data_IF_666257269104
#
_entry.id   IF_666257269104
#
_cell.length_a   1.000
_cell.length_b   1.000
_cell.length_c   1.000
_cell.angle_alpha   90.00
_cell.angle_beta   90.00
_cell.angle_gamma   90.00
#
_symmetry.space_group_name_H-M   'P 1'
#
loop_
_entity.id
_entity.type
_entity.pdbx_description
1 polymer ?
#
# COMPACT_ATOMS: atom_id res chain seq x y z
N UNK A 1 -3.20 8.24 -14.16
CA UNK A 1 -1.63 7.50 -13.88
C UNK A 1 -1.72 8.49 -12.42
N UNK A 2 -1.39 7.76 -11.30
CA UNK A 2 -0.52 8.67 -9.97
C UNK A 2 0.28 7.94 -10.13
N UNK A 3 1.45 8.54 -10.47
CA UNK A 3 3.03 8.64 -10.20
C UNK A 3 2.84 8.92 -8.71
N UNK A 4 3.98 7.58 -8.11
CA UNK A 4 4.14 7.95 -6.94
C UNK A 4 5.36 9.01 -7.59
N UNK A 5 4.85 10.01 -6.77
CA UNK A 5 5.94 11.46 -7.19
C UNK A 5 7.15 11.03 -6.16
N UNK A 6 8.03 10.38 -6.00
CA UNK A 6 9.24 10.01 -5.40
C UNK A 6 10.02 11.39 -5.17
N UNK A 7 10.32 11.73 -3.45
CA UNK A 7 10.78 12.69 -3.57
C UNK A 7 12.23 12.06 -4.10
N UNK A 8 12.31 13.34 -5.51
CA UNK A 8 13.68 13.35 -6.13
C UNK A 8 14.11 14.42 -5.73
N UNK A 9 15.62 13.96 -4.49
CA UNK A 9 16.32 14.48 -4.17
C UNK A 9 17.79 14.81 -5.18
N UNK A 10 17.68 16.09 -5.73
CA UNK A 10 18.92 16.72 -6.37
C UNK A 10 20.19 17.04 -5.63
N UNK A 11 21.21 15.96 -5.41
CA UNK A 11 22.25 16.10 -4.52
C UNK A 11 23.18 17.62 -4.39
N UNK A 12 23.08 17.99 -6.06
CA UNK A 12 23.47 19.26 -6.19
C UNK A 12 22.97 20.73 -5.86
N UNK A 13 21.61 20.41 -5.67
CA UNK A 13 20.63 21.69 -4.99
C UNK A 13 21.31 22.09 -4.02
N UNK A 14 21.24 23.90 -3.77
CA UNK A 14 21.80 24.48 -3.15
C UNK A 14 20.94 25.41 -2.74
N UNK A 15 20.71 25.87 -1.20
CA UNK A 15 19.57 27.40 -1.11
C UNK A 15 20.74 28.11 -0.20
N UNK A 16 20.02 29.58 -0.95
CA UNK A 16 20.77 31.09 -0.24
C UNK A 16 20.20 31.16 0.60
N UNK A 17 19.03 30.90 1.59
CA UNK A 17 18.27 31.23 2.62
C UNK A 17 17.42 29.63 3.27
N UNK A 18 17.47 30.19 4.81
CA UNK A 18 16.51 29.20 5.27
C UNK A 18 15.07 29.30 4.62
N UNK A 19 14.57 30.43 4.27
CA UNK A 19 13.37 30.43 3.59
C UNK A 19 13.10 29.59 2.12
N UNK A 20 14.28 29.76 1.61
CA UNK A 20 14.27 28.99 0.48
C UNK A 20 14.23 27.14 0.82
N UNK A 21 15.04 27.23 1.50
CA UNK A 21 15.16 25.49 2.23
C UNK A 21 13.23 25.04 2.57
N UNK A 22 12.86 26.17 3.35
CA UNK A 22 11.52 25.45 4.28
C UNK A 22 10.59 25.98 3.01
N UNK A 23 10.12 26.60 2.04
CA UNK A 23 9.50 26.43 1.15
C UNK A 23 10.01 25.07 0.64
N UNK A 24 11.06 24.56 0.25
CA UNK A 24 11.43 23.34 -0.98
C UNK A 24 10.98 22.79 -0.32
N UNK A 25 11.46 22.07 1.21
CA UNK A 25 11.11 21.15 1.85
C UNK A 25 9.37 21.20 2.15
N UNK A 26 8.97 21.71 2.28
CA UNK A 26 7.62 21.53 2.76
C UNK A 26 6.60 20.87 1.32
N UNK A 27 6.99 21.65 -0.07
CA UNK A 27 6.58 21.06 -1.42
C UNK A 27 7.16 19.59 -1.67
N UNK A 28 8.72 19.20 -1.05
CA UNK A 28 8.98 18.13 -1.27
C UNK A 28 8.03 17.11 -0.20
N UNK A 29 7.90 17.30 1.01
CA UNK A 29 6.87 17.05 1.92
C UNK A 29 5.68 16.52 1.65
N UNK A 30 5.03 17.02 0.79
CA UNK A 30 3.47 17.34 0.02
C UNK A 30 3.44 15.90 -0.80
N UNK A 31 4.98 15.52 -1.45
CA UNK A 31 5.00 14.64 -2.16
C UNK A 31 5.24 13.36 -1.54
N UNK A 32 5.24 13.41 -0.42
CA UNK A 32 5.76 11.99 0.44
C UNK A 32 4.54 11.18 0.83
N UNK A 33 3.25 12.03 0.27
CA UNK A 33 1.84 11.50 0.93
C UNK A 33 1.68 10.52 1.94
N UNK A 34 2.33 10.78 2.94
CA UNK A 34 2.11 9.89 4.88
C UNK A 34 3.09 8.78 4.38
N UNK A 35 4.38 8.85 3.26
CA UNK A 35 5.08 7.34 3.12
C UNK A 35 6.76 7.61 4.45
N UNK A 36 6.48 6.89 5.61
CA UNK A 36 7.70 7.33 6.25
C UNK A 36 8.93 7.28 5.45
N UNK A 37 9.53 6.66 4.61
CA UNK A 37 10.53 6.33 4.18
C UNK A 37 10.69 7.67 3.38
N UNK A 38 10.31 7.80 3.17
CA UNK A 38 9.93 8.94 1.41
C UNK A 38 10.40 10.48 2.20
N UNK A 39 9.74 10.56 3.78
CA UNK A 39 9.77 11.92 4.98
C UNK A 39 11.09 11.48 5.46
N UNK A 40 11.56 10.19 5.85
CA UNK A 40 12.78 10.17 6.93
C UNK A 40 14.17 10.46 5.70
N UNK A 41 14.13 9.82 3.88
CA UNK A 41 14.93 10.35 3.17
C UNK A 41 14.94 11.85 3.34
N UNK A 42 13.48 12.42 2.94
CA UNK A 42 14.47 14.15 2.95
C UNK A 42 14.23 14.85 4.03
N UNK A 43 14.05 14.34 5.37
CA UNK A 43 14.73 14.87 6.79
C UNK A 43 16.21 14.18 6.69
N UNK A 44 16.68 13.45 6.63
CA UNK A 44 17.88 12.96 6.31
C UNK A 44 18.60 13.76 5.00
N UNK A 45 18.38 14.15 4.74
CA UNK A 45 18.73 15.45 3.31
C UNK A 45 19.08 16.47 3.95
N UNK A 46 17.97 17.27 4.29
CA UNK A 46 18.24 18.48 4.87
C UNK A 46 19.24 18.51 6.24
N UNK A 47 19.35 17.37 7.13
CA UNK A 47 19.94 17.11 8.35
C UNK A 47 22.00 17.18 7.58
N UNK A 48 22.31 15.91 6.97
CA UNK A 48 22.83 16.33 6.47
C UNK A 48 24.13 17.51 5.69
N UNK A 49 22.85 17.88 4.64
CA UNK A 49 23.70 19.53 4.18
C UNK A 49 23.54 20.47 4.76
N UNK A 50 22.29 20.57 5.87
CA UNK A 50 21.58 22.15 6.19
C UNK A 50 21.72 22.16 7.83
N UNK A 51 21.90 21.25 8.33
CA UNK A 51 21.92 21.30 9.84
C UNK A 51 22.78 22.64 10.60
N UNK A 52 24.04 22.71 9.80
CA UNK A 52 25.17 24.08 10.53
C UNK A 52 25.07 25.25 9.68
N UNK A 53 24.50 25.41 8.31
CA UNK A 53 24.37 26.14 7.23
C UNK A 53 22.90 27.26 8.16
N UNK A 54 22.37 26.96 8.37
CA UNK A 54 20.95 27.94 8.78
C UNK A 54 20.71 27.65 10.14
N UNK A 55 20.61 28.95 10.65
CA UNK A 55 20.14 28.69 12.32
C UNK A 55 18.87 28.08 12.40
N UNK A 56 17.58 28.08 11.50
CA UNK A 56 16.49 27.62 11.30
C UNK A 56 16.44 26.02 11.26
N UNK A 57 16.99 25.32 10.82
CA UNK A 57 17.68 23.96 10.51
C UNK A 57 16.79 23.38 11.58
N UNK A 58 16.90 23.67 12.64
CA UNK A 58 16.63 22.36 13.57
C UNK A 58 15.78 22.28 13.56
N UNK A 59 14.84 23.44 13.24
CA UNK A 59 13.31 23.82 13.76
C UNK A 59 12.51 22.63 12.74
N UNK A 60 13.22 22.88 11.07
CA UNK A 60 12.70 21.98 10.31
C UNK A 60 13.17 20.48 10.19
N UNK A 61 14.49 20.31 10.77
CA UNK A 61 14.43 18.88 11.74
C UNK A 61 13.47 18.58 12.54
N UNK A 62 12.61 19.13 13.32
CA UNK A 62 11.79 18.92 14.35
C UNK A 62 10.22 18.70 14.12
N UNK A 63 10.37 19.31 13.14
CA UNK A 63 9.04 19.36 12.07
C UNK A 63 8.64 18.30 10.88
N UNK A 64 9.89 17.71 10.73
CA UNK A 64 9.59 16.67 9.96
C UNK A 64 9.87 15.52 10.42
N UNK A 65 10.84 15.07 11.84
CA UNK A 65 10.88 14.55 12.81
C UNK A 65 8.90 14.05 13.19
N UNK A 66 8.54 14.92 13.27
CA UNK A 66 6.68 15.10 13.65
C UNK A 66 6.31 14.20 12.76
N UNK A 67 6.31 14.99 11.28
CA UNK A 67 5.80 14.55 10.42
C UNK A 67 5.92 12.41 9.82
N UNK A 68 7.33 12.07 10.12
CA UNK A 68 7.68 11.15 9.72
C UNK A 68 6.77 9.93 11.33
N UNK A 69 6.62 10.39 11.93
CA UNK A 69 6.03 9.85 13.43
C UNK A 69 4.52 9.47 12.93
N UNK A 70 4.07 10.93 12.24
CA UNK A 70 2.96 10.31 12.35
C UNK A 70 2.10 9.62 10.91
N UNK A 71 3.53 9.99 10.07
CA UNK A 71 3.39 8.94 9.07
C UNK A 71 3.61 7.18 9.13
N UNK A 72 4.53 7.10 10.08
CA UNK A 72 4.54 5.55 10.96
C UNK A 72 3.04 5.39 11.23
N UNK A 73 2.26 6.04 12.51
CA UNK A 73 0.85 5.82 12.93
C UNK A 73 0.07 5.37 11.86
N UNK A 74 0.04 6.44 10.48
CA UNK A 74 -1.05 6.13 9.35
C UNK A 74 -0.66 4.66 8.63
N UNK A 75 0.50 4.41 8.84
CA UNK A 75 1.28 2.88 8.34
C UNK A 75 0.92 1.47 9.02
N UNK A 76 0.96 1.83 10.50
CA UNK A 76 0.45 0.84 11.24
C UNK A 76 -1.17 1.34 11.35
N UNK A 77 -1.70 2.00 11.45
CA UNK A 77 -3.38 2.24 11.24
C UNK A 77 -3.54 1.48 10.24
N UNK A 78 -3.17 1.16 8.58
CA UNK A 78 -3.67 0.32 7.37
C UNK A 78 -3.13 -0.35 7.62
N UNK A 79 -2.03 -1.07 8.21
CA UNK A 79 -1.76 -2.24 8.55
C UNK A 79 -2.55 -2.96 9.45
N UNK A 80 -3.53 -2.73 9.89
CA UNK A 80 -4.43 -3.17 11.65
C UNK A 80 -5.32 -3.39 10.57
N UNK A 81 -5.85 -2.02 9.64
CA UNK A 81 -7.11 -2.34 8.89
C UNK A 81 -7.01 -3.62 8.00
N UNK A 82 -5.66 -3.87 7.13
CA UNK A 82 -5.85 -4.70 6.30
C UNK A 82 -5.48 -6.69 7.02
N UNK A 83 -5.14 -6.17 8.27
CA UNK A 83 -5.38 -7.42 8.89
C UNK A 83 -6.61 -8.14 9.69
N UNK A 84 -7.28 -6.88 9.77
CA UNK A 84 -8.63 -6.64 10.42
C UNK A 84 -9.71 -7.28 9.14
N UNK A 85 -9.53 -6.91 7.99
CA UNK A 85 -10.26 -7.35 7.10
C UNK A 85 -9.67 -8.73 6.39
N UNK A 86 -8.54 -9.45 6.56
CA UNK A 86 -7.94 -10.66 6.54
C UNK A 86 -8.60 -11.63 7.76
N UNK A 87 -8.97 -11.14 8.76
CA UNK A 87 -9.43 -12.03 10.04
C UNK A 87 -10.47 -12.08 9.98
N UNK A 88 -11.53 -11.06 9.13
CA UNK A 88 -12.83 -11.09 9.08
C UNK A 88 -13.41 -12.44 7.80
N UNK A 89 -12.58 -12.07 6.82
CA UNK A 89 -12.78 -13.20 5.92
C UNK A 89 -12.41 -14.03 6.11
N UNK A 90 -11.45 -14.96 6.93
CA UNK A 90 -11.04 -15.78 7.18
C UNK A 90 -11.98 -16.95 8.07
N UNK A 91 -12.73 -15.76 8.95
CA UNK A 91 -13.78 -16.33 9.84
C UNK A 91 -14.53 -16.44 9.32
N UNK A 92 -14.90 -15.85 8.31
CA UNK A 92 -16.55 -15.75 7.70
C UNK A 92 -16.24 -16.76 6.38
N UNK A 93 -15.33 -17.29 5.86
CA UNK A 93 -14.76 -17.61 4.37
C UNK A 93 -15.86 -18.33 3.90
N UNK A 94 -16.62 -19.62 4.22
CA UNK A 94 -17.32 -20.72 3.28
C UNK A 94 -19.05 -19.29 3.16
N UNK A 95 -19.13 -18.58 4.09
CA UNK A 95 -20.07 -17.49 4.04
C UNK A 95 -20.16 -16.46 2.66
N UNK A 96 -18.76 -16.03 2.58
CA UNK A 96 -18.15 -14.79 1.67
C UNK A 96 -18.15 -16.07 0.42
N UNK A 97 -17.02 -16.73 0.12
CA UNK A 97 -17.17 -17.28 -1.04
C UNK A 97 -17.42 -19.32 -0.59
N UNK A 98 -18.66 -19.65 -0.81
CA UNK A 98 -19.54 -20.32 -1.10
C UNK A 98 -18.85 -21.43 -1.67
N UNK A 99 -18.04 -21.40 -2.76
CA UNK A 99 -17.60 -21.81 -3.66
C UNK A 99 -16.52 -22.36 -3.41
N UNK A 100 -15.97 -21.94 -2.23
CA UNK A 100 -14.27 -22.04 -2.78
C UNK A 100 -13.76 -22.54 -1.12
N UNK A 101 -13.05 -23.82 -0.81
CA UNK A 101 -12.75 -24.13 0.02
C UNK A 101 -11.31 -23.37 0.52
N UNK A 102 -11.13 -22.69 1.81
CA UNK A 102 -9.88 -21.83 2.32
C UNK A 102 -9.21 -23.03 2.72
N UNK A 103 -7.84 -22.56 2.07
CA UNK A 103 -6.61 -23.71 2.72
C UNK A 103 -5.62 -22.82 3.22
N UNK A 104 -5.18 -21.36 3.64
CA UNK A 104 -4.45 -20.70 4.24
C UNK A 104 -4.50 -19.49 4.32
N UNK A 105 -4.60 -18.62 5.62
CA UNK A 105 -3.91 -17.17 5.34
C UNK A 105 -2.10 -16.83 5.34
N UNK A 106 -1.42 -15.71 4.67
CA UNK A 106 -0.54 -15.27 4.73
C UNK A 106 0.02 -16.73 3.97
N UNK A 107 -0.24 -16.81 3.19
CA UNK A 107 0.51 -18.39 2.43
C UNK A 107 2.30 -17.52 1.81
N UNK A 108 2.91 -18.17 1.95
CA UNK A 108 4.38 -18.21 1.49
C UNK A 108 5.11 -19.32 -0.06
N UNK A 109 5.02 -18.19 -0.55
CA UNK A 109 5.10 -18.39 -2.49
C UNK A 109 7.22 -17.61 -2.54
N UNK A 110 7.98 -18.42 -3.43
CA UNK A 110 8.97 -17.65 -4.00
C UNK A 110 8.62 -16.44 -4.20
N UNK A 111 7.76 -15.83 -4.88
CA UNK A 111 7.58 -14.30 -5.45
C UNK A 111 7.15 -13.49 -4.30
N UNK A 112 6.67 -14.20 -2.88
CA UNK A 112 6.17 -13.39 -1.78
C UNK A 112 5.33 -13.88 -0.93
N UNK A 113 4.34 -13.65 -0.51
CA UNK A 113 2.90 -13.95 0.36
C UNK A 113 1.78 -13.56 -0.14
N UNK A 114 1.17 -14.60 -0.36
CA UNK A 114 -0.32 -15.04 -0.46
C UNK A 114 -1.13 -14.24 0.90
N UNK A 115 -2.15 -12.60 1.19
CA UNK A 115 -2.64 -13.07 1.73
C UNK A 115 -3.92 -14.42 2.35
N UNK A 116 -4.68 -14.69 1.56
CA UNK A 116 -5.65 -15.47 1.53
C UNK A 116 -5.23 -16.95 0.29
N UNK A 117 -5.29 -18.05 0.75
CA UNK A 117 -5.17 -19.11 -0.42
C UNK A 117 -6.09 -20.00 -0.29
N UNK A 118 -6.93 -20.07 -1.35
CA UNK A 118 -8.43 -21.12 -0.75
C UNK A 118 -8.39 -22.00 -2.36
N UNK A 119 -9.03 -23.01 -2.72
CA UNK A 119 -9.23 -23.73 -3.61
C UNK A 119 -10.70 -23.87 -4.00
N UNK A 120 -11.07 -23.98 -5.57
CA UNK A 120 -11.93 -24.12 -6.04
C UNK A 120 -12.69 -25.85 -5.86
N UNK A 121 -13.94 -25.69 -4.99
CA UNK A 121 -14.45 -26.83 -4.15
C UNK A 121 -15.08 -27.96 -5.84
N UNK A 122 -15.06 -27.42 -6.66
CA UNK A 122 -15.43 -28.37 -7.67
C UNK A 122 -14.50 -29.27 -8.52
N UNK A 123 -13.02 -28.22 -8.82
CA UNK A 123 -11.90 -28.55 -10.05
C UNK A 123 -10.64 -28.45 -8.48
N UNK A 124 -10.56 -27.85 -8.08
CA UNK A 124 -9.29 -27.91 -6.91
C UNK A 124 -8.35 -26.80 -7.61
N UNK A 125 -8.89 -25.91 -8.50
CA UNK A 125 -8.23 -25.00 -9.27
C UNK A 125 -8.06 -23.87 -7.81
N UNK A 126 -6.77 -23.48 -7.65
CA UNK A 126 -6.11 -22.51 -6.92
C UNK A 126 -6.90 -21.17 -7.26
N UNK A 127 -7.26 -20.68 -6.08
CA UNK A 127 -7.52 -19.37 -5.39
C UNK A 127 -6.76 -18.51 -4.79
N UNK A 128 -6.45 -17.28 -5.38
CA UNK A 128 -5.73 -16.52 -5.30
C UNK A 128 -6.14 -15.11 -4.82
N UNK A 129 -6.23 -14.64 -3.24
CA UNK A 129 -7.01 -13.70 -2.95
C UNK A 129 -6.21 -12.51 -2.25
N UNK A 130 -5.83 -11.27 -2.59
CA UNK A 130 -5.62 -10.47 -2.23
C UNK A 130 -5.77 -8.91 -2.23
N UNK A 131 -5.76 -8.67 -0.53
CA UNK A 131 -6.21 -7.78 0.33
C UNK A 131 -5.53 -6.03 0.00
N UNK A 132 -6.05 -4.86 -0.38
CA UNK A 132 -5.70 -3.90 -0.32
C UNK A 132 -6.85 -2.65 0.56
N UNK A 133 -6.15 -2.12 1.40
CA UNK A 133 -6.82 -0.69 2.02
C UNK A 133 -6.48 0.39 1.41
N UNK A 134 -7.61 1.52 1.82
CA UNK A 134 -7.55 2.86 0.39
C UNK A 134 -7.94 2.43 -0.51
N UNK A 135 -6.99 3.29 -1.43
CA UNK A 135 -6.99 2.99 -3.18
C UNK A 135 -5.71 2.24 -3.66
N UNK A 136 -4.97 1.24 -3.04
CA UNK A 136 -4.54 0.22 -3.40
C UNK A 136 -4.77 -0.59 -4.51
N UNK A 137 -3.96 -0.99 -5.12
CA UNK A 137 -4.32 -1.65 -6.14
C UNK A 137 -3.46 -3.26 -6.13
N UNK A 138 -4.47 -4.22 -5.81
CA UNK A 138 -3.74 -5.75 -5.67
C UNK A 138 -3.71 -6.51 -7.47
N UNK A 139 -4.09 -5.95 -8.16
CA UNK A 139 -3.64 -6.43 -9.55
C UNK A 139 -2.18 -7.00 -9.97
N UNK A 140 -1.09 -6.15 -10.07
CA UNK A 140 0.28 -6.33 -10.35
C UNK A 140 0.46 -7.62 -9.54
N UNK A 141 0.03 -7.40 -8.24
CA UNK A 141 0.75 -8.24 -6.87
C UNK A 141 0.26 -9.68 -7.53
N UNK A 142 -0.94 -9.83 -8.02
CA UNK A 142 -2.13 -10.52 -8.32
C UNK A 142 -1.47 -11.87 -9.10
N UNK A 143 -1.18 -10.73 -10.29
CA UNK A 143 -0.53 -11.45 -11.60
C UNK A 143 0.91 -11.75 -11.42
N UNK A 144 1.44 -11.38 -10.37
CA UNK A 144 2.75 -11.87 -10.15
C UNK A 144 3.04 -13.33 -9.73
N UNK A 145 1.69 -13.51 -8.62
CA UNK A 145 1.50 -14.40 -7.55
C UNK A 145 0.87 -15.75 -8.59
N UNK A 146 0.35 -15.29 -9.61
CA UNK A 146 -0.28 -15.90 -10.52
C UNK A 146 0.69 -17.32 -11.55
N UNK A 147 1.88 -16.69 -11.95
CA UNK A 147 3.23 -17.11 -12.34
C UNK A 147 3.48 -18.32 -11.58
N UNK A 148 2.97 -18.90 -10.57
CA UNK A 148 3.49 -19.70 -9.76
C UNK A 148 2.35 -20.88 -9.28
N UNK A 149 1.36 -20.70 -10.09
CA UNK A 149 0.03 -22.05 -10.51
C UNK A 149 -0.34 -22.22 -11.20
N UNK A 150 -0.60 -23.22 -11.80
CA UNK A 150 -1.57 -23.23 -13.09
C UNK A 150 -2.57 -23.03 -13.08
N UNK A 151 -3.39 -21.90 -13.77
CA UNK A 151 -4.51 -21.64 -14.12
C UNK A 151 -5.44 -20.96 -12.89
N UNK A 152 -4.63 -20.52 -11.70
CA UNK A 152 -5.47 -20.13 -10.73
C UNK A 152 -6.78 -18.84 -11.27
N UNK A 153 -7.83 -19.13 -9.78
CA UNK A 153 -8.68 -17.76 -10.27
C UNK A 153 -8.44 -16.86 -9.31
N UNK A 154 -8.33 -15.10 -9.76
CA UNK A 154 -7.37 -14.56 -8.82
C UNK A 154 -8.59 -13.29 -8.71
N UNK A 155 -8.68 -12.75 -7.23
CA UNK A 155 -9.79 -12.57 -6.72
C UNK A 155 -8.93 -11.01 -5.64
N UNK A 156 -8.99 -9.77 -6.23
CA UNK A 156 -8.83 -8.64 -5.76
C UNK A 156 -10.28 -8.33 -4.66
N UNK A 157 -9.78 -8.02 -3.13
CA UNK A 157 -10.74 -7.34 -2.46
C UNK A 157 -9.85 -6.05 -1.99
N UNK A 158 -10.92 -5.49 -1.94
CA UNK A 158 -10.45 -3.98 -1.48
C UNK A 158 -11.45 -2.89 -1.16
N UNK A 159 -10.79 -1.76 -0.07
CA UNK A 159 -12.07 -1.02 0.91
C UNK A 159 -12.75 -0.09 -0.03
N UNK A 160 -12.30 0.38 -1.21
CA UNK A 160 -12.65 1.47 -1.81
C UNK A 160 -12.93 0.99 -3.38
N UNK A 161 -13.90 0.95 -4.24
CA UNK A 161 -14.00 0.29 -5.36
C UNK A 161 -12.92 1.46 -6.36
N UNK A 162 -11.77 0.58 -7.23
CA UNK A 162 -10.92 1.02 -8.08
C UNK A 162 -11.58 1.77 -9.27
N UNK A 163 -11.09 2.52 -9.73
CA UNK A 163 -11.70 2.90 -11.03
C UNK A 163 -11.42 2.07 -12.34
N UNK A 164 -12.08 1.84 -13.23
CA UNK A 164 -12.02 0.74 -14.71
C UNK A 164 -11.07 0.68 -14.70
N UNK A 165 -10.20 1.34 -15.26
CA UNK A 165 -8.89 2.03 -16.08
C UNK A 165 -7.70 1.01 -15.53
N UNK A 166 -7.78 0.83 -14.27
CA UNK A 166 -7.49 0.07 -13.09
C UNK A 166 -7.25 -1.29 -12.60
N UNK A 167 -8.45 -2.11 -13.13
CA UNK A 167 -9.01 -3.31 -13.12
C UNK A 167 -8.61 -4.10 -14.16
N UNK A 168 -8.47 -5.32 -13.61
CA UNK A 168 -8.09 -6.53 -15.26
C UNK A 168 -9.30 -6.65 -15.22
N UNK A 169 -9.46 -7.77 -16.65
CA UNK A 169 -10.92 -8.97 -17.06
C UNK A 169 -10.68 -9.48 -16.53
N UNK A 170 -9.01 -10.55 -16.31
CA UNK A 170 -8.92 -11.84 -15.52
C UNK A 170 -8.94 -11.83 -14.34
N UNK A 171 -9.31 -10.43 -13.41
CA UNK A 171 -8.96 -10.57 -12.08
C UNK A 171 -10.86 -10.22 -11.59
N UNK A 172 -11.55 -10.96 -10.83
CA UNK A 172 -12.57 -10.62 -10.08
C UNK A 172 -12.56 -9.62 -9.08
N UNK A 173 -13.15 -8.24 -8.68
CA UNK A 173 -12.57 -7.40 -7.92
C UNK A 173 -13.91 -7.33 -6.99
N UNK A 174 -13.71 -7.63 -5.51
CA UNK A 174 -14.83 -7.47 -4.42
C UNK A 174 -14.60 -5.60 -4.07
N UNK A 175 -15.70 -5.19 -3.26
CA UNK A 175 -15.42 -4.33 -2.07
C UNK A 175 -15.78 -4.44 -0.96
N UNK A 176 -14.91 -4.27 0.02
CA UNK A 176 -15.63 -5.20 1.58
C UNK A 176 -15.19 -3.61 2.27
N UNK A 177 -16.64 -3.20 2.66
CA UNK A 177 -16.95 -1.94 3.39
C UNK A 177 -17.90 -2.31 4.58
N UNK A 178 -17.45 -1.72 6.11
CA UNK A 178 -18.51 -2.10 6.79
C UNK A 178 -18.71 -3.51 7.29
N UNK A 179 -17.68 -4.51 6.83
CA UNK A 179 -18.00 -6.25 6.55
C UNK A 179 -19.15 -6.70 6.15
N UNK A 180 -19.35 -5.36 4.97
CA UNK A 180 -20.11 -6.28 3.81
C UNK A 180 -19.21 -6.57 2.26
N UNK A 181 -19.46 -7.57 1.67
CA UNK A 181 -18.64 -8.12 0.72
C UNK A 181 -19.60 -7.33 -1.00
N UNK A 182 -19.18 -6.77 -1.56
CA UNK A 182 -19.96 -6.43 -2.78
C UNK A 182 -19.17 -7.00 -4.13
N UNK A 183 -19.32 -7.40 -5.48
CA UNK A 183 -18.89 -7.47 -6.51
C UNK A 183 -18.29 -6.66 -7.25
N UNK A 184 -17.50 -6.03 -7.78
CA UNK A 184 -17.41 -4.92 -8.35
C UNK A 184 -17.60 -5.15 -10.29
N UNK A 185 -18.50 -5.19 -10.74
CA UNK A 185 -19.14 -5.29 -11.99
C UNK A 185 -18.54 -3.82 -12.78
N UNK A 186 -17.55 -4.17 -13.90
CA UNK A 186 -17.08 -3.13 -14.79
C UNK A 186 -17.43 -2.64 -15.16
#
# INVERSE_FOLDING_TARGET
MNNLINVTLNENQEFSSFEELFLWAAREKQKCNYNSQQIKRLRTFIKDKYLNKFQGTIYLIDFLDLEFIHALECENSRENREKDMQSYICQNFETLFPNFEFVKSEFVIKSGRIDILAEEKSSKRPVIIELKTDNKNPTIQLLAYSKEFINPILIGVTEKKLANSKMDDDITYYVMKNKKMEEVIK
#
